data_IF_915230767226
#
_entry.id   IF_915230767226
#
_cell.length_a   1.000
_cell.length_b   1.000
_cell.length_c   1.000
_cell.angle_alpha   90.00
_cell.angle_beta   90.00
_cell.angle_gamma   90.00
#
_symmetry.space_group_name_H-M   'P 1'
#
loop_
_entity.id
_entity.type
_entity.pdbx_description
1 polymer ?
#
# COMPACT_ATOMS: atom_id res chain seq x y z
N UNK A 1 -4.96 6.46 4.89
CA UNK A 1 -6.14 7.40 6.00
C UNK A 1 -6.12 8.49 4.57
N UNK A 2 -7.71 8.94 4.40
CA UNK A 2 -8.29 9.57 3.24
C UNK A 2 -7.24 10.48 3.24
N UNK A 3 -6.59 11.08 4.01
CA UNK A 3 -5.19 12.58 3.77
C UNK A 3 -3.84 12.28 4.06
N UNK A 4 -3.50 10.76 3.52
CA UNK A 4 -2.12 9.92 3.58
C UNK A 4 -2.39 9.36 2.28
N UNK A 5 -2.92 8.37 1.77
CA UNK A 5 -2.78 7.34 1.12
C UNK A 5 -3.72 7.32 0.08
N UNK A 6 -3.47 7.41 -1.04
CA UNK A 6 -4.13 7.38 -2.28
C UNK A 6 -3.44 6.66 -3.15
N UNK A 7 -3.83 6.32 -4.43
CA UNK A 7 -2.63 6.01 -5.47
C UNK A 7 -1.25 6.42 -5.72
N UNK A 8 -0.98 7.90 -5.51
CA UNK A 8 -0.16 8.33 -5.43
C UNK A 8 1.20 8.03 -4.60
N UNK A 9 0.85 8.35 -3.94
CA UNK A 9 1.60 7.55 -2.22
C UNK A 9 1.65 6.18 -1.99
N UNK A 10 0.79 5.62 -2.77
CA UNK A 10 1.27 4.10 -2.32
C UNK A 10 1.72 3.21 -4.02
N UNK A 11 2.20 4.06 -4.72
CA UNK A 11 2.78 3.80 -5.53
C UNK A 11 4.07 4.48 -5.53
N UNK A 12 4.13 5.48 -5.04
CA UNK A 12 6.09 6.08 -4.56
C UNK A 12 6.49 5.61 -3.69
N UNK A 13 5.45 4.59 -2.29
CA UNK A 13 5.69 3.96 -1.44
C UNK A 13 6.46 2.94 -1.78
N UNK A 14 5.77 2.29 -2.17
CA UNK A 14 6.52 0.66 -3.23
C UNK A 14 7.36 0.65 -3.66
N UNK A 15 7.72 1.80 -4.52
CA UNK A 15 8.82 1.92 -5.80
C UNK A 15 10.51 2.57 -4.32
N UNK A 16 9.75 3.06 -3.46
CA UNK A 16 10.94 3.18 -2.09
C UNK A 16 10.60 1.76 -1.60
N UNK A 17 10.29 0.69 -1.68
CA UNK A 17 10.65 -0.86 -0.86
C UNK A 17 9.56 -0.70 0.80
N UNK A 18 8.64 -0.19 0.31
CA UNK A 18 7.32 -0.04 1.33
C UNK A 18 6.12 -0.30 0.74
N UNK A 19 4.89 -0.16 1.45
CA UNK A 19 4.22 -0.60 0.94
C UNK A 19 2.77 0.77 1.53
N UNK A 20 2.01 1.26 0.45
CA UNK A 20 0.47 1.91 0.90
C UNK A 20 -0.68 1.62 1.08
N UNK A 21 -1.34 1.54 1.77
CA UNK A 21 -2.79 1.20 2.21
C UNK A 21 -3.85 2.12 1.77
N UNK A 22 -4.36 1.85 0.35
CA UNK A 22 -5.60 2.88 0.35
C UNK A 22 -6.42 2.54 1.01
N UNK A 23 -6.95 3.85 1.68
CA UNK A 23 -8.28 3.88 2.75
C UNK A 23 -10.15 3.45 1.87
N UNK A 24 -10.13 2.75 3.04
CA UNK A 24 -11.97 3.04 1.93
C UNK A 24 -13.19 4.07 2.31
N UNK A 25 -12.47 5.35 2.59
CA UNK A 25 -13.47 6.64 2.28
C UNK A 25 -13.83 6.87 1.45
N UNK A 26 -13.61 5.86 0.71
CA UNK A 26 -14.37 6.13 -1.26
C UNK A 26 -15.41 4.93 -1.53
N UNK A 27 -15.90 4.56 -2.59
CA UNK A 27 -16.78 3.87 -2.88
C UNK A 27 -16.27 2.83 -3.73
N UNK A 28 -16.39 1.72 -3.49
CA UNK A 28 -15.65 0.41 -3.74
C UNK A 28 -14.98 0.44 -5.07
N UNK A 29 -15.80 1.12 -5.75
CA UNK A 29 -15.51 1.38 -7.25
C UNK A 29 -14.30 2.45 -7.69
N UNK A 30 -14.31 3.07 -6.81
CA UNK A 30 -13.08 4.26 -6.36
C UNK A 30 -11.66 3.57 -5.96
N UNK A 31 -12.54 3.09 -4.59
CA UNK A 31 -10.98 2.21 -4.16
C UNK A 31 -10.57 0.90 -5.09
N UNK A 32 -11.07 0.40 -5.66
CA UNK A 32 -10.76 -0.67 -7.14
C UNK A 32 -10.11 0.14 -7.96
N UNK A 33 -10.32 1.49 -8.22
CA UNK A 33 -9.77 2.02 -9.15
C UNK A 33 -8.25 2.42 -8.79
N UNK A 34 -8.13 3.30 -7.65
CA UNK A 34 -7.07 3.58 -7.12
C UNK A 34 -5.96 1.92 -7.12
N UNK A 35 -6.46 0.82 -6.32
CA UNK A 35 -5.89 -0.03 -6.63
C UNK A 35 -5.25 -0.95 -8.08
N UNK A 36 -5.98 -0.39 -9.35
CA UNK A 36 -5.58 -0.94 -10.30
C UNK A 36 -4.76 0.11 -10.76
N UNK A 37 -4.78 1.34 -10.65
CA UNK A 37 -3.11 2.31 -11.02
C UNK A 37 -2.38 1.98 -10.68
N UNK A 38 -1.93 1.54 -9.20
CA UNK A 38 -0.96 0.99 -8.18
C UNK A 38 -0.34 0.00 -9.05
N UNK A 39 -1.30 -1.40 -9.04
CA UNK A 39 -1.46 -2.15 -9.71
C UNK A 39 -0.73 -2.69 -11.48
N UNK A 40 -0.99 -0.96 -11.73
CA UNK A 40 -0.98 -1.00 -13.48
C UNK A 40 0.55 0.01 -13.69
N UNK A 41 0.97 0.48 -12.28
CA UNK A 41 1.91 1.28 -12.60
C UNK A 41 3.75 0.89 -13.05
N UNK A 42 3.80 -0.14 -12.95
CA UNK A 42 5.00 -1.21 -13.26
C UNK A 42 4.30 -2.32 -13.20
N UNK A 43 4.40 -2.78 -14.70
CA UNK A 43 3.64 -4.58 -14.64
C UNK A 43 4.56 -5.46 -15.57
N UNK A 44 4.48 -6.62 -15.09
CA UNK A 44 5.41 -7.47 -15.62
C UNK A 44 3.92 -8.33 -16.53
N UNK A 45 3.17 -9.18 -15.42
CA UNK A 45 1.72 -9.16 -16.47
C UNK A 45 0.55 -8.19 -16.73
N UNK A 46 -0.36 -8.26 -17.56
CA UNK A 46 -1.19 -8.09 -17.75
C UNK A 46 -2.28 -8.84 -17.49
N UNK A 47 -2.92 -9.09 -16.63
CA UNK A 47 -4.34 -9.74 -15.60
C UNK A 47 -5.44 -9.64 -16.16
N UNK A 48 -5.95 -8.40 -17.04
CA UNK A 48 -7.11 -7.81 -17.46
C UNK A 48 -6.73 -7.44 -19.12
N UNK A 49 -6.27 -8.28 -20.35
CA UNK A 49 -6.17 -7.68 -21.52
C UNK A 49 -7.00 -6.73 -22.09
N UNK A 50 -7.23 -6.08 -22.89
CA UNK A 50 -8.46 -5.93 -23.64
C UNK A 50 -8.50 -6.49 -24.86
N UNK A 51 -9.62 -7.63 -25.08
CA UNK A 51 -9.78 -8.58 -26.12
C UNK A 51 -10.66 -8.33 -26.95
N UNK A 52 -10.93 -8.62 -28.40
CA UNK A 52 -11.15 -8.27 -29.31
C UNK A 52 -12.44 -9.80 -30.00
N UNK A 53 -13.02 -9.88 -30.66
CA UNK A 53 -13.88 -10.75 -31.34
C UNK A 53 -13.16 -11.37 -32.61
N UNK A 54 -13.18 -12.47 -33.69
CA UNK A 54 -12.43 -13.00 -34.39
C UNK A 54 -13.65 -12.13 -35.64
N UNK A 55 -14.55 -11.90 -35.49
CA UNK A 55 -15.56 -11.05 -36.30
C UNK A 55 -16.03 -9.69 -36.21
N UNK A 56 -15.20 -8.70 -35.40
CA UNK A 56 -15.16 -7.85 -34.87
C UNK A 56 -13.76 -7.28 -35.84
N UNK A 57 -13.56 -6.07 -36.93
CA UNK A 57 -13.21 -4.95 -37.56
C UNK A 57 -11.68 -4.56 -36.92
N UNK A 58 -11.07 -4.07 -38.37
CA UNK A 58 -9.80 -3.39 -38.11
C UNK A 58 -10.11 -1.71 -37.46
N UNK A 59 -11.16 -1.32 -38.10
CA UNK A 59 -11.70 0.20 -37.13
C UNK A 59 -12.04 -0.32 -35.90
N UNK A 60 -12.72 -1.48 -35.38
CA UNK A 60 -12.96 -1.63 -33.45
C UNK A 60 -11.75 -1.48 -33.10
N UNK A 61 -10.70 -2.38 -33.62
CA UNK A 61 -9.15 -2.27 -33.06
C UNK A 61 -8.64 -0.88 -33.12
N UNK A 62 -9.01 0.28 -34.09
CA UNK A 62 -7.97 0.76 -34.12
C UNK A 62 -8.95 2.62 -33.43
N UNK A 63 -10.05 2.15 -32.62
CA UNK A 63 -10.53 3.12 -32.14
C UNK A 63 -10.32 2.15 -30.43
N UNK A 64 -10.03 1.35 -30.58
CA UNK A 64 -9.70 0.65 -29.02
C UNK A 64 -8.28 1.20 -28.37
N UNK A 65 -7.63 1.04 -29.70
CA UNK A 65 -6.03 1.89 -29.97
C UNK A 65 -6.29 3.38 -29.32
N UNK A 66 -7.25 3.87 -29.84
CA UNK A 66 -7.07 4.95 -29.89
C UNK A 66 -7.90 5.70 -28.17
N UNK A 67 -9.09 4.73 -27.59
CA UNK A 67 -9.03 4.69 -26.34
C UNK A 67 -8.40 4.36 -25.17
N UNK A 68 -6.80 2.94 -25.28
CA UNK A 68 -6.63 2.42 -24.51
C UNK A 68 -5.58 3.07 -24.35
N UNK A 69 -4.63 3.13 -25.71
CA UNK A 69 -3.58 4.26 -26.15
C UNK A 69 -2.29 3.17 -26.36
N UNK A 70 -2.96 1.34 -26.83
CA UNK A 70 -2.10 0.23 -27.39
C UNK A 70 -3.03 -0.50 -28.41
N UNK A 71 -2.02 -1.37 -28.97
CA UNK A 71 -2.26 -1.92 -30.32
C UNK A 71 -2.30 -3.20 -30.42
N UNK A 72 -1.84 -3.80 -29.20
CA UNK A 72 -1.39 -5.43 -29.27
C UNK A 72 -2.73 -6.28 -28.49
N UNK A 73 -3.49 -6.89 -29.30
CA UNK A 73 -4.78 -6.82 -29.09
C UNK A 73 -5.28 -8.51 -29.08
N UNK A 74 -5.30 -9.41 -27.80
CA UNK A 74 -5.42 -11.08 -28.44
C UNK A 74 -6.83 -11.01 -28.87
N UNK A 75 -7.18 -11.62 -29.86
CA UNK A 75 -8.32 -12.10 -30.57
C UNK A 75 -9.17 -12.99 -29.21
N UNK A 76 -10.22 -13.22 -28.83
CA UNK A 76 -10.70 -14.19 -28.30
C UNK A 76 -12.26 -15.12 -28.99
N UNK A 77 -12.61 -16.04 -28.69
CA UNK A 77 -14.02 -16.73 -29.33
C UNK A 77 -15.39 -15.88 -28.80
N UNK A 78 -15.23 -14.99 -27.44
CA UNK A 78 -16.44 -14.52 -26.97
C UNK A 78 -16.30 -13.63 -26.54
N UNK A 79 -14.86 -12.47 -26.96
CA UNK A 79 -14.52 -11.52 -26.40
C UNK A 79 -14.10 -10.90 -24.63
N UNK A 80 -13.90 -12.24 -24.34
CA UNK A 80 -13.43 -12.39 -22.88
C UNK A 80 -11.88 -12.97 -22.44
N UNK A 81 -11.43 -12.42 -21.53
CA UNK A 81 -9.90 -12.98 -21.21
C UNK A 81 -10.08 -14.15 -20.85
N UNK A 82 -11.50 -15.04 -20.63
CA UNK A 82 -10.99 -16.26 -19.69
C UNK A 82 -11.97 -17.61 -21.23
N UNK A 83 -11.66 -16.81 -22.17
CA UNK A 83 -12.49 -17.77 -23.43
C UNK A 83 -10.89 -17.87 -24.14
N UNK A 84 -11.52 -18.99 -25.31
CA UNK A 84 -10.38 -19.42 -26.11
C UNK A 84 -9.68 -18.64 -26.92
N UNK A 85 -8.21 -18.19 -26.95
CA UNK A 85 -7.21 -17.63 -27.52
C UNK A 85 -7.22 -18.13 -29.13
N UNK A 86 -8.00 -17.02 -29.67
CA UNK A 86 -7.57 -17.87 -31.19
C UNK A 86 -6.13 -16.78 -31.84
N UNK A 87 -5.79 -15.94 -31.87
CA UNK A 87 -4.83 -15.15 -32.52
C UNK A 87 -4.36 -13.59 -31.69
N UNK A 88 -3.71 -12.94 -31.95
CA UNK A 88 -3.58 -11.52 -31.93
C UNK A 88 -2.93 -10.45 -33.05
N UNK A 89 -3.42 -9.84 -32.93
CA UNK A 89 -3.51 -8.63 -33.58
C UNK A 89 -2.11 -7.38 -33.07
N UNK A 90 -2.06 -6.83 -33.67
CA UNK A 90 -0.43 -5.77 -33.36
C UNK A 90 -0.72 -4.52 -34.29
N UNK A 91 0.10 -3.67 -34.24
CA UNK A 91 0.45 -1.97 -34.91
C UNK A 91 0.37 -2.67 -36.31
N UNK A 92 1.42 -3.98 -36.77
CA UNK A 92 2.29 -3.94 -37.46
C UNK A 92 1.57 -4.71 -38.38
N UNK A 93 0.09 -5.44 -38.22
CA UNK A 93 -0.34 -6.01 -38.79
C UNK A 93 -1.65 -5.54 -39.43
N UNK A 94 -1.68 -4.06 -39.32
CA UNK A 94 -2.71 -3.28 -40.04
C UNK A 94 -2.22 -1.62 -40.25
N UNK A 95 -0.78 -1.56 -40.10
CA UNK A 95 -0.64 -0.31 -40.31
C UNK A 95 -0.28 0.28 -41.75
N UNK A 96 -0.29 -0.38 -42.88
CA UNK A 96 -0.56 -0.60 -43.76
C UNK A 96 -1.65 -0.84 -44.65
N UNK A 97 -2.59 -0.89 -44.03
CA UNK A 97 -3.99 -1.46 -44.56
C UNK A 97 -5.11 -0.01 -44.57
N UNK A 98 -5.57 0.34 -45.81
CA UNK A 98 -6.14 1.75 -46.70
C UNK A 98 -7.22 1.51 -45.64
N UNK A 99 -7.69 3.18 -45.69
CA UNK A 99 -8.98 3.32 -45.48
C UNK A 99 -10.88 2.69 -45.63
N UNK A 100 -10.14 2.19 -46.75
CA UNK A 100 -11.12 1.38 -47.37
C UNK A 100 -11.16 -0.42 -47.04
N UNK A 101 -10.24 -0.37 -46.38
CA UNK A 101 -9.83 -1.82 -46.37
C UNK A 101 -9.85 -2.33 -44.16
N UNK A 102 -10.28 -0.86 -43.49
CA UNK A 102 -10.59 -1.26 -42.40
C UNK A 102 -11.68 -2.16 -42.03
N UNK A 103 -13.22 -2.25 -42.67
CA UNK A 103 -13.47 -2.91 -42.80
C UNK A 103 -13.52 -4.75 -42.60
N UNK A 104 -12.10 -4.82 -42.73
CA UNK A 104 -12.02 -6.66 -43.13
C UNK A 104 -12.03 -6.98 -41.85
N UNK A 105 -12.55 -7.79 -41.52
CA UNK A 105 -12.15 -8.47 -39.86
C UNK A 105 -10.94 -9.03 -39.43
N UNK A 106 -10.91 -9.05 -37.99
CA UNK A 106 -10.01 -9.06 -37.32
C UNK A 106 -9.41 -10.74 -37.69
N UNK A 107 -10.00 -12.04 -37.99
CA UNK A 107 -10.00 -13.17 -38.30
C UNK A 107 -8.89 -13.25 -39.61
N UNK A 108 -8.55 -12.84 -40.35
CA UNK A 108 -8.42 -12.22 -41.76
C UNK A 108 -6.42 -11.79 -41.48
N UNK A 109 -6.89 -11.01 -40.67
CA UNK A 109 -5.62 -9.91 -40.00
C UNK A 109 -4.72 -10.73 -38.89
N UNK A 110 -4.63 -11.41 -38.31
CA UNK A 110 -4.59 -11.48 -37.11
C UNK A 110 -3.41 -12.86 -36.77
N UNK A 111 -2.11 -12.44 -36.14
CA UNK A 111 -1.21 -14.01 -36.35
C UNK A 111 -2.54 -15.21 -35.62
N UNK A 112 -2.23 -16.19 -36.37
CA UNK A 112 -3.47 -16.78 -35.59
C UNK A 112 -2.58 -17.78 -34.00
N UNK A 113 -3.35 -18.52 -33.85
CA UNK A 113 -2.58 -19.24 -32.58
C UNK A 113 -2.01 -20.39 -32.36
N UNK A 114 -1.86 -20.99 -33.38
CA UNK A 114 -0.66 -21.56 -33.70
C UNK A 114 0.86 -21.39 -33.99
N UNK A 115 0.69 -19.80 -34.60
CA UNK A 115 2.18 -19.52 -34.87
C UNK A 115 2.44 -17.99 -33.09
N UNK A 116 1.55 -17.50 -32.50
CA UNK A 116 1.59 -17.45 -31.45
C UNK A 116 2.27 -18.42 -30.72
N UNK A 117 3.68 -17.60 -29.60
CA UNK A 117 4.65 -18.11 -28.60
C UNK A 117 3.95 -17.57 -27.69
N UNK A 118 3.41 -19.01 -26.60
CA UNK A 118 2.87 -18.35 -25.44
C UNK A 118 3.53 -18.95 -24.20
N UNK A 119 2.83 -18.99 -22.87
CA UNK A 119 3.44 -20.01 -21.94
C UNK A 119 2.42 -19.69 -21.28
N UNK A 120 2.95 -20.92 -20.02
CA UNK A 120 1.55 -21.53 -19.02
C UNK A 120 1.54 -20.55 -18.22
N UNK A 121 0.32 -20.53 -17.09
CA UNK A 121 -0.13 -19.81 -16.21
C UNK A 121 1.00 -20.03 -14.99
N UNK A 122 1.92 -21.27 -14.84
CA UNK A 122 2.96 -20.98 -14.14
C UNK A 122 4.14 -20.29 -13.88
N UNK A 123 4.42 -19.48 -15.46
CA UNK A 123 5.57 -19.27 -15.63
C UNK A 123 6.04 -17.64 -14.96
N UNK A 124 6.87 -18.07 -14.29
CA UNK A 124 7.41 -16.76 -13.49
C UNK A 124 7.95 -15.46 -14.37
N UNK A 125 7.78 -14.19 -13.95
CA UNK A 125 8.52 -12.94 -14.60
C UNK A 125 9.55 -13.02 -15.41
N UNK A 126 10.65 -13.78 -14.81
CA UNK A 126 12.14 -14.07 -15.29
C UNK A 126 12.03 -14.80 -16.09
N UNK A 127 10.98 -15.54 -16.38
CA UNK A 127 11.31 -16.63 -17.55
C UNK A 127 10.17 -16.78 -18.30
N UNK A 128 8.80 -15.66 -18.23
CA UNK A 128 8.61 -15.14 -19.06
C UNK A 128 9.54 -14.06 -19.96
N UNK A 129 10.52 -13.07 -19.14
CA UNK A 129 11.30 -12.34 -19.87
C UNK A 129 12.00 -12.97 -20.67
N UNK A 130 12.60 -14.16 -20.62
CA UNK A 130 13.36 -14.90 -21.14
C UNK A 130 13.08 -15.47 -22.70
N UNK A 131 11.74 -15.92 -22.60
CA UNK A 131 10.91 -16.17 -23.76
C UNK A 131 10.11 -15.15 -24.29
N UNK A 132 10.04 -14.34 -23.82
CA UNK A 132 10.16 -12.21 -24.66
C UNK A 132 11.25 -12.24 -25.63
N UNK A 133 12.78 -12.56 -24.85
CA UNK A 133 13.87 -12.25 -25.37
C UNK A 133 14.36 -13.13 -26.67
N UNK A 134 13.78 -14.60 -26.25
CA UNK A 134 14.35 -15.67 -27.42
C UNK A 134 13.10 -15.08 -28.41
N UNK A 135 12.37 -15.01 -28.29
CA UNK A 135 11.29 -15.22 -29.50
C UNK A 135 11.02 -13.77 -30.00
N UNK A 136 11.85 -13.16 -29.56
CA UNK A 136 11.38 -11.12 -30.20
C UNK A 136 10.84 -11.01 -30.45
N UNK A 137 9.64 -11.42 -29.57
CA UNK A 137 7.96 -10.75 -29.94
C UNK A 137 7.96 -9.75 -28.88
N UNK A 138 7.14 -9.05 -29.02
CA UNK A 138 6.58 -7.57 -28.36
C UNK A 138 5.45 -7.93 -27.11
N UNK A 139 4.94 -9.57 -27.61
CA UNK A 139 3.79 -9.59 -26.26
C UNK A 139 4.17 -11.02 -26.17
N UNK A 140 3.56 -11.69 -24.84
CA UNK A 140 3.29 -13.11 -24.85
C UNK A 140 1.90 -13.68 -24.20
N UNK A 141 1.35 -14.11 -24.69
CA UNK A 141 -0.34 -14.64 -23.90
C UNK A 141 -0.02 -15.73 -23.02
N UNK A 142 -0.23 -15.82 -21.87
CA UNK A 142 -0.44 -16.56 -20.92
C UNK A 142 -1.90 -17.32 -20.81
N UNK A 143 -1.26 -18.83 -20.81
CA UNK A 143 -2.52 -19.37 -20.99
C UNK A 143 -2.75 -20.89 -19.66
N UNK A 144 -4.02 -20.73 -19.25
CA UNK A 144 -4.29 -21.84 -18.07
C UNK A 144 -5.44 -22.55 -18.48
N UNK A 145 -5.05 -23.96 -18.14
CA UNK A 145 -6.56 -25.17 -18.42
C UNK A 145 -7.26 -25.28 -16.45
N UNK A 146 -7.15 -24.21 -15.69
CA UNK A 146 -7.96 -25.09 -14.59
C UNK A 146 -8.66 -23.27 -13.68
N UNK A 147 -9.96 -23.65 -12.86
CA UNK A 147 -10.37 -23.02 -12.14
C UNK A 147 -10.06 -22.55 -10.96
N UNK A 148 -10.18 -21.74 -10.06
CA UNK A 148 -9.98 -21.37 -8.94
C UNK A 148 -11.00 -21.41 -7.52
N UNK A 149 -10.69 -21.39 -6.35
CA UNK A 149 -11.68 -21.44 -5.43
C UNK A 149 -11.69 -19.88 -5.20
N UNK A 150 -12.66 -18.99 -4.00
CA UNK A 150 -12.59 -17.49 -4.10
C UNK A 150 -11.59 -16.71 -3.85
N UNK A 151 -11.46 -16.55 -2.80
CA UNK A 151 -9.32 -15.96 -2.68
C UNK A 151 -8.39 -16.89 -1.14
N UNK A 152 -8.70 -18.09 -1.56
CA UNK A 152 -7.33 -19.24 -0.42
C UNK A 152 -6.32 -18.31 -0.38
N UNK A 153 -5.62 -17.58 -1.32
CA UNK A 153 -3.98 -16.60 -1.13
C UNK A 153 -3.85 -15.35 -0.87
N UNK A 154 -5.53 -14.98 -0.60
CA UNK A 154 -5.53 -13.25 -0.27
C UNK A 154 -4.79 -13.12 1.64
N UNK A 155 -3.45 -12.49 1.25
CA UNK A 155 -3.50 -12.45 3.06
C UNK A 155 -4.25 -11.20 3.26
N UNK A 156 -4.25 -11.19 4.86
CA UNK A 156 -5.21 -10.62 5.75
C UNK A 156 -4.47 -10.02 6.90
N UNK A 157 -3.92 -8.64 6.92
CA UNK A 157 -3.74 -7.90 8.11
C UNK A 157 -5.25 -7.56 8.87
N UNK A 158 -5.28 -8.45 9.61
CA UNK A 158 -6.57 -8.02 11.15
C UNK A 158 -6.00 -7.00 12.47
N UNK A 159 -6.54 -6.23 12.75
CA UNK A 159 -6.35 -5.21 13.81
C UNK A 159 -7.67 -4.46 13.68
N UNK A 160 -7.29 -2.99 14.55
CA UNK A 160 -6.31 -3.18 15.53
C UNK A 160 -6.63 -3.42 17.00
N UNK A 161 -5.55 -4.02 17.03
CA UNK A 161 -5.38 -4.40 19.02
C UNK A 161 -4.53 -4.05 19.77
N UNK A 162 -4.75 -4.12 21.11
CA UNK A 162 -3.76 -3.67 22.37
C UNK A 162 -3.40 -4.46 22.93
N UNK A 163 -3.80 -5.84 23.16
CA UNK A 163 -3.39 -6.74 24.12
C UNK A 163 -3.29 -8.21 23.31
N UNK A 164 -2.58 -8.92 24.44
CA UNK A 164 -2.24 -10.53 23.66
C UNK A 164 -3.25 -11.14 23.55
N UNK A 165 -5.06 -11.18 24.49
CA UNK A 165 -6.26 -11.69 24.30
C UNK A 165 -6.54 -11.22 23.13
N UNK A 166 -6.65 -10.06 22.40
CA UNK A 166 -7.04 -9.67 20.99
C UNK A 166 -6.85 -9.91 19.69
N UNK A 167 -5.36 -9.82 20.21
CA UNK A 167 -4.08 -10.83 19.06
C UNK A 167 -4.38 -12.09 18.69
N UNK A 168 -4.94 -13.41 19.79
CA UNK A 168 -4.87 -14.45 20.13
C UNK A 168 -5.86 -14.67 19.38
N UNK A 169 -7.45 -13.93 19.66
CA UNK A 169 -8.69 -14.24 18.69
C UNK A 169 -8.23 -14.09 17.46
N UNK A 170 -7.71 -12.67 16.55
CA UNK A 170 -7.55 -12.60 15.43
C UNK A 170 -6.45 -13.87 14.88
N UNK A 171 -5.23 -14.23 15.55
CA UNK A 171 -4.51 -15.46 15.33
C UNK A 171 -5.15 -17.02 14.97
N UNK A 172 -6.60 -17.19 15.81
CA UNK A 172 -6.89 -18.17 15.80
C UNK A 172 -8.05 -17.92 14.65
N UNK A 173 -8.71 -16.56 14.34
CA UNK A 173 -9.21 -16.55 13.16
C UNK A 173 -8.31 -16.63 11.39
N UNK A 174 -7.27 -16.66 11.48
CA UNK A 174 -6.46 -17.12 10.31
C UNK A 174 -5.82 -15.75 9.83
N UNK A 175 -5.42 -14.29 10.59
CA UNK A 175 -5.33 -13.52 10.21
C UNK A 175 -3.53 -13.68 9.91
N UNK A 176 -3.08 -13.45 8.71
CA UNK A 176 -1.24 -13.40 8.46
C UNK A 176 -0.46 -12.63 8.78
N UNK A 177 -0.87 -11.50 9.52
CA UNK A 177 -0.57 -9.89 9.98
C UNK A 177 -1.57 -9.20 10.77
N UNK A 178 -0.82 -8.98 12.54
CA UNK A 178 -1.70 -8.08 13.45
C UNK A 178 -1.02 -6.78 12.99
N UNK A 179 -2.09 -5.71 13.15
CA UNK A 179 -2.10 -4.17 13.22
C UNK A 179 -2.11 -4.00 14.43
N UNK A 180 -1.09 -3.39 15.66
CA UNK A 180 -1.15 -3.36 16.89
C UNK A 180 -1.60 -1.59 16.63
N UNK A 181 -2.42 -0.97 17.54
CA UNK A 181 -2.82 0.58 18.07
C UNK A 181 -3.60 1.07 18.33
N UNK A 182 -4.07 1.78 19.55
CA UNK A 182 -5.56 2.17 19.99
C UNK A 182 -5.19 3.69 20.76
N UNK A 183 -5.78 4.25 20.00
CA UNK A 183 -5.64 6.02 21.18
C UNK A 183 -4.54 6.44 20.85
N UNK A 184 -3.47 5.84 20.17
CA UNK A 184 -2.06 6.45 20.29
C UNK A 184 -1.62 7.72 19.08
N UNK A 185 -2.28 6.94 18.10
CA UNK A 185 -2.32 8.39 16.90
C UNK A 185 -2.30 10.02 16.82
N UNK A 186 -1.45 10.34 16.25
CA UNK A 186 -1.39 12.02 16.44
C UNK A 186 -3.13 12.78 16.60
N UNK A 187 -3.58 12.54 15.84
CA UNK A 187 -4.85 13.09 16.03
C UNK A 187 -6.29 12.28 16.36
N UNK A 188 -6.02 11.04 17.34
CA UNK A 188 -7.07 10.38 17.96
C UNK A 188 -6.89 10.93 19.48
N UNK A 189 -8.32 10.82 19.50
CA UNK A 189 -8.60 10.97 21.17
C UNK A 189 -9.25 10.30 21.64
N UNK A 190 -9.46 8.79 21.19
CA UNK A 190 -10.33 7.68 21.68
C UNK A 190 -9.50 7.21 23.02
N UNK A 191 -8.52 8.07 23.57
CA UNK A 191 -8.35 7.72 25.22
C UNK A 191 -9.02 9.04 25.86
N UNK A 192 -9.02 9.94 25.37
CA UNK A 192 -9.70 10.99 26.25
C UNK A 192 -11.03 10.94 26.23
N UNK A 193 -11.63 10.71 25.27
CA UNK A 193 -13.15 10.52 24.95
C UNK A 193 -14.02 9.46 25.44
N UNK A 194 -13.32 8.13 24.96
CA UNK A 194 -13.75 6.92 25.26
C UNK A 194 -13.30 6.43 26.29
N UNK A 195 -11.78 7.02 26.92
CA UNK A 195 -11.13 6.43 28.18
C UNK A 195 -10.53 4.51 27.71
N UNK A 196 -10.37 4.56 26.25
CA UNK A 196 -9.82 3.01 26.14
C UNK A 196 -8.78 3.06 25.14
N UNK A 197 -7.44 2.04 25.44
CA UNK A 197 -6.40 2.38 24.39
C UNK A 197 -5.21 1.97 25.73
N UNK A 198 -4.24 2.56 25.28
CA UNK A 198 -2.61 1.50 25.87
C UNK A 198 -1.76 1.81 25.21
N UNK A 199 -0.73 2.40 26.39
CA UNK A 199 0.84 3.11 25.81
C UNK A 199 1.21 2.01 24.71
N UNK A 200 1.34 2.87 23.74
CA UNK A 200 1.91 2.18 22.27
C UNK A 200 3.16 1.09 22.51
N UNK A 201 3.97 1.41 23.58
CA UNK A 201 5.46 0.71 23.21
C UNK A 201 4.96 -0.44 24.18
N UNK A 202 4.21 -0.34 25.50
CA UNK A 202 3.71 -1.85 25.82
C UNK A 202 2.84 -2.77 25.31
N UNK A 203 1.62 -2.26 24.13
CA UNK A 203 0.77 -2.77 23.54
C UNK A 203 1.74 -3.38 22.42
N UNK A 204 2.89 -2.76 21.93
CA UNK A 204 3.35 -3.60 20.80
C UNK A 204 4.46 -4.65 21.36
N UNK A 205 5.12 -4.11 22.26
CA UNK A 205 6.15 -5.43 22.93
C UNK A 205 5.02 -6.59 23.49
N UNK A 206 3.81 -6.56 24.14
CA UNK A 206 3.21 -7.67 24.90
C UNK A 206 2.51 -8.31 23.39
N UNK A 207 1.89 -7.58 22.91
CA UNK A 207 1.10 -8.44 21.32
C UNK A 207 3.00 -9.38 20.42
N UNK A 208 3.60 -8.34 20.21
CA UNK A 208 4.49 -9.49 19.60
C UNK A 208 4.95 -10.18 19.86
N UNK A 209 5.32 -10.25 21.44
CA UNK A 209 5.87 -11.37 22.38
C UNK A 209 4.73 -12.64 21.94
N UNK A 210 3.67 -12.40 22.25
CA UNK A 210 2.62 -13.81 21.64
C UNK A 210 2.44 -13.79 20.11
N UNK A 211 2.58 -13.01 19.27
CA UNK A 211 2.44 -13.16 17.77
C UNK A 211 3.76 -13.74 17.57
N UNK A 212 4.61 -13.76 18.15
CA UNK A 212 6.23 -14.75 17.38
C UNK A 212 6.08 -16.17 17.77
N UNK A 213 5.49 -16.70 19.36
CA UNK A 213 4.26 -17.88 19.11
C UNK A 213 4.02 -18.38 17.82
N UNK A 214 3.75 -17.91 17.12
CA UNK A 214 2.34 -18.05 15.70
C UNK A 214 3.16 -17.79 14.44
N UNK A 215 4.24 -17.02 14.36
CA UNK A 215 4.94 -16.84 13.37
C UNK A 215 4.21 -15.84 12.36
N UNK A 216 3.07 -14.73 13.32
CA UNK A 216 2.71 -13.78 12.67
C UNK A 216 3.28 -12.81 13.03
N UNK A 217 3.31 -11.61 12.16
CA UNK A 217 4.22 -10.69 12.15
C UNK A 217 3.36 -9.39 12.45
N UNK A 218 3.79 -8.40 13.09
CA UNK A 218 3.13 -7.00 13.41
C UNK A 218 3.31 -5.48 12.90
N UNK A 219 2.47 -4.93 12.75
CA UNK A 219 2.71 -3.53 12.68
C UNK A 219 2.24 -2.65 13.54
N UNK A 220 3.23 -1.74 13.95
CA UNK A 220 3.16 -0.79 15.38
C UNK A 220 2.51 0.62 14.72
N UNK A 221 1.25 1.21 14.72
CA UNK A 221 0.48 1.66 14.31
C UNK A 221 0.40 2.78 15.25
N UNK A 222 0.19 3.68 14.72
CA UNK A 222 0.62 5.32 14.99
C UNK A 222 1.42 5.37 16.39
N UNK A 223 1.59 6.83 17.14
CA UNK A 223 2.42 7.75 17.99
C UNK A 223 4.23 7.67 16.98
N UNK A 224 4.43 6.96 16.43
CA UNK A 224 5.37 7.35 15.73
C UNK A 224 5.58 8.79 14.74
N UNK A 225 6.71 9.84 15.84
CA UNK A 225 7.17 11.53 15.57
C UNK A 225 8.19 11.59 14.70
N UNK A 226 9.21 10.37 14.78
CA UNK A 226 10.38 10.71 14.70
C UNK A 226 10.92 9.18 14.68
N UNK A 227 12.21 9.26 13.89
CA UNK A 227 12.82 8.08 13.40
C UNK A 227 13.47 7.03 14.62
N UNK A 228 13.60 8.27 15.43
CA UNK A 228 13.97 7.16 16.74
C UNK A 228 12.07 6.24 17.54
N UNK A 229 11.39 6.97 17.13
CA UNK A 229 10.35 6.00 17.23
C UNK A 229 10.04 4.81 16.38
N UNK A 230 10.51 5.06 15.42
CA UNK A 230 10.36 3.57 14.36
C UNK A 230 11.73 2.21 14.87
N UNK A 231 12.60 3.27 15.26
CA UNK A 231 13.68 2.26 16.19
C UNK A 231 13.22 1.46 17.05
N UNK A 232 12.48 2.14 17.81
CA UNK A 232 12.20 1.72 19.28
C UNK A 232 10.89 0.78 18.91
N UNK A 233 10.08 0.89 17.99
CA UNK A 233 8.59 0.37 17.66
C UNK A 233 9.47 -1.36 17.05
N UNK A 234 10.15 -1.06 16.13
CA UNK A 234 11.08 -2.02 15.54
C UNK A 234 11.82 -3.12 17.13
N UNK A 235 13.01 -2.45 17.86
CA UNK A 235 13.48 -2.62 18.78
C UNK A 235 12.49 -3.91 19.51
N UNK A 236 11.50 -3.16 19.68
CA UNK A 236 9.97 -3.50 20.50
C UNK A 236 9.49 -4.82 20.09
N UNK A 237 10.37 -5.38 18.83
CA UNK A 237 9.23 -6.47 18.29
C UNK A 237 8.40 -6.31 17.24
N UNK A 238 8.31 -5.39 16.52
CA UNK A 238 7.35 -4.96 15.29
C UNK A 238 8.19 -5.46 14.07
N UNK A 239 7.64 -5.77 13.65
CA UNK A 239 7.99 -6.53 11.56
C UNK A 239 8.10 -5.45 11.45
N UNK A 240 6.91 -4.23 11.52
CA UNK A 240 7.00 -2.79 10.40
C UNK A 240 6.18 -1.66 11.12
N UNK A 241 6.26 -0.45 10.56
CA UNK A 241 5.29 0.59 11.71
C UNK A 241 4.90 1.38 9.94
N UNK A 242 3.42 1.69 10.83
CA UNK A 242 2.64 2.17 10.08
C UNK A 242 2.66 3.46 10.64
N UNK A 243 2.93 5.17 9.67
CA UNK A 243 2.96 5.89 9.85
C UNK A 243 1.90 6.81 9.17
N UNK A 244 0.92 7.43 10.23
CA UNK A 244 0.20 8.45 9.46
C UNK A 244 0.49 10.34 9.21
N UNK A 245 1.26 10.55 10.42
CA UNK A 245 1.67 12.21 10.00
C UNK A 245 2.59 12.79 9.91
N UNK A 246 3.38 11.55 9.87
CA UNK A 246 4.60 11.84 9.39
C UNK A 246 4.74 12.22 7.51
N UNK A 247 3.68 10.99 7.25
CA UNK A 247 3.16 11.29 5.62
C UNK A 247 2.34 12.01 4.93
N UNK A 248 1.85 12.71 5.76
CA UNK A 248 0.35 13.40 5.67
C UNK A 248 0.63 14.65 4.83
N UNK A 249 1.35 15.40 4.93
CA UNK A 249 2.19 16.16 4.32
C UNK A 249 2.90 16.46 3.37
N UNK A 250 2.84 14.85 2.31
CA UNK A 250 4.49 14.94 1.56
C UNK A 250 3.17 14.93 0.38
N UNK A 251 4.44 15.42 -1.06
CA UNK A 251 3.93 15.75 -2.39
C UNK A 251 2.87 14.72 -2.64
N UNK A 252 2.82 13.61 -2.56
CA UNK A 252 1.96 12.34 -2.64
C UNK A 252 1.19 11.77 -1.90
N UNK A 253 0.65 12.74 -0.90
CA UNK A 253 -0.17 12.51 -0.24
C UNK A 253 -1.15 13.37 -0.56
N UNK A 254 -2.65 12.54 -0.52
CA UNK A 254 -3.95 13.43 -1.17
C UNK A 254 -3.81 14.63 -0.98
N UNK A 255 -4.93 15.37 -1.54
CA UNK A 255 -5.31 17.07 -0.97
C UNK A 255 -4.17 18.06 -1.26
N UNK A 256 -4.81 18.94 -1.19
CA UNK A 256 -3.96 20.26 -1.80
C UNK A 256 -3.55 20.76 -0.73
N UNK A 257 -2.04 21.82 -1.08
CA UNK A 257 -1.42 22.59 -0.23
C UNK A 257 -2.08 23.86 -0.04
N UNK A 258 -2.14 24.44 0.86
CA UNK A 258 -2.53 25.93 1.62
C UNK A 258 -1.49 26.72 2.38
N UNK A 259 -1.68 27.97 2.44
CA UNK A 259 -0.94 28.74 2.78
C UNK A 259 -1.71 29.12 4.35
N UNK A 260 -1.00 28.77 5.54
CA UNK A 260 -1.13 29.93 6.80
C UNK A 260 -0.04 30.50 7.64
N UNK A 261 -0.37 31.83 7.80
CA UNK A 261 0.69 33.15 8.90
C UNK A 261 2.18 32.57 7.74
N UNK A 262 1.98 32.55 6.13
CA UNK A 262 3.52 32.30 5.79
C UNK A 262 4.11 30.90 5.93
N UNK A 263 3.44 29.86 6.46
CA UNK A 263 3.81 28.43 6.45
C UNK A 263 2.80 27.60 5.20
N UNK A 264 3.31 26.55 4.27
CA UNK A 264 3.02 25.63 3.87
C UNK A 264 2.09 24.47 4.77
N UNK A 265 0.91 24.35 4.36
CA UNK A 265 0.44 23.15 5.00
C UNK A 265 -0.23 22.36 4.33
N UNK A 266 -0.62 20.89 4.84
CA UNK A 266 -2.21 20.08 4.52
C UNK A 266 -2.81 19.97 5.44
N UNK A 267 -3.83 19.90 5.06
CA UNK A 267 -4.73 19.16 5.98
C UNK A 267 -4.63 17.45 6.43
N UNK A 268 -4.94 17.16 7.56
CA UNK A 268 -5.08 15.90 8.28
C UNK A 268 -5.83 15.93 8.86
N UNK A 269 -6.31 14.50 8.80
CA UNK A 269 -7.85 14.45 9.58
C UNK A 269 -7.92 12.93 10.28
N UNK A 270 -8.15 12.26 11.22
CA UNK A 270 -8.77 11.57 12.31
C UNK A 270 -9.85 10.72 11.10
N UNK A 271 -9.49 9.57 10.80
CA UNK A 271 -10.88 8.67 10.42
C UNK A 271 -11.83 8.84 11.51
N UNK A 272 -11.60 9.13 12.95
CA UNK A 272 -12.77 9.07 14.05
C UNK A 272 -12.98 10.81 14.33
N UNK A 273 -12.23 11.49 13.35
CA UNK A 273 -13.05 12.81 13.67
C UNK A 273 -14.30 12.93 12.74
N UNK A 274 -15.22 14.13 12.65
CA UNK A 274 -16.65 14.45 12.36
C UNK A 274 -16.51 14.72 10.85
N UNK A 275 -15.64 15.03 10.59
CA UNK A 275 -15.20 15.67 8.85
C UNK A 275 -15.27 14.01 8.58
N UNK A 276 -14.07 13.08 8.40
CA UNK A 276 -13.96 11.55 8.05
C UNK A 276 -15.21 10.78 8.21
N UNK A 277 -16.22 11.16 9.34
CA UNK A 277 -17.12 10.57 9.99
C UNK A 277 -18.50 11.32 8.93
N UNK A 278 -17.94 11.95 8.05
CA UNK A 278 -19.36 12.31 6.60
C UNK A 278 -19.40 11.17 6.06
N UNK A 279 -18.26 10.11 5.88
CA UNK A 279 -18.54 9.35 4.79
C UNK A 279 -18.74 8.00 5.63
N UNK A 280 -19.54 7.09 5.05
CA UNK A 280 -20.26 5.84 6.13
C UNK A 280 -19.14 4.78 6.21
N UNK A 281 -18.22 4.56 5.23
CA UNK A 281 -16.82 3.98 5.72
C UNK A 281 -15.88 4.04 7.44
N UNK A 282 -16.03 5.55 7.45
CA UNK A 282 -15.52 5.96 8.99
C UNK A 282 -16.42 5.98 9.76
N UNK A 283 -18.14 6.24 9.55
CA UNK A 283 -19.24 6.15 10.56
C UNK A 283 -19.21 4.61 11.00
N UNK A 284 -19.13 3.29 10.07
CA UNK A 284 -18.98 1.81 10.16
C UNK A 284 -17.88 1.59 11.26
N UNK A 285 -16.36 2.23 10.84
CA UNK A 285 -15.48 1.95 11.58
C UNK A 285 -15.77 1.99 13.12
N UNK A 286 -16.48 2.95 13.66
CA UNK A 286 -16.49 3.81 14.92
C UNK A 286 -18.01 3.43 15.30
N UNK A 287 -18.63 2.50 14.84
CA UNK A 287 -20.31 1.99 15.35
C UNK A 287 -21.15 2.92 15.24
N UNK A 288 -20.95 3.83 14.05
CA UNK A 288 -21.65 5.40 14.34
C UNK A 288 -22.74 5.32 12.99
N UNK A 289 -23.00 4.71 12.80
CA UNK A 289 -23.50 4.58 11.05
C UNK A 289 -25.19 4.35 11.47
N UNK A 290 -25.47 4.07 12.40
CA UNK A 290 -26.86 4.32 12.87
C UNK A 290 -27.53 5.10 14.09
N UNK A 291 -26.24 5.90 14.63
CA UNK A 291 -26.75 6.76 15.62
C UNK A 291 -27.05 8.36 14.84
N UNK A 292 -27.63 8.86 15.66
CA UNK A 292 -27.87 10.18 15.26
C UNK A 292 -27.06 11.36 16.24
N UNK A 293 -26.52 10.93 17.14
CA UNK A 293 -25.44 11.57 17.56
C UNK A 293 -24.30 10.85 17.58
N UNK A 294 -23.26 11.44 16.99
CA UNK A 294 -21.69 11.12 16.29
C UNK A 294 -20.79 11.93 17.39
N UNK A 295 -20.33 10.86 17.90
CA UNK A 295 -18.92 10.81 19.02
C UNK A 295 -17.49 10.93 18.32
N UNK A 296 -17.41 12.52 18.69
CA UNK A 296 -15.92 12.35 17.51
C UNK A 296 -14.45 11.25 18.65
N UNK A 297 -13.58 10.73 17.52
CA UNK A 297 -12.81 9.54 18.54
C UNK A 297 -11.08 10.04 18.30
N UNK A 298 -11.17 11.69 16.63
CA UNK A 298 -10.19 12.12 16.16
C UNK A 298 -10.93 13.32 16.24
N UNK A 299 -9.52 14.25 15.78
CA UNK A 299 -9.73 15.54 15.45
C UNK A 299 -8.91 15.27 13.74
N UNK A 300 -9.83 16.94 13.04
CA UNK A 300 -8.95 17.80 12.16
C UNK A 300 -7.76 18.85 12.33
N UNK A 301 -6.96 18.66 11.58
CA UNK A 301 -6.20 19.67 11.78
C UNK A 301 -5.02 19.78 10.40
N UNK A 302 -4.09 20.15 10.30
CA UNK A 302 -3.08 20.61 9.66
C UNK A 302 -1.33 20.23 9.84
N UNK A 303 -0.62 20.05 9.02
CA UNK A 303 0.66 19.56 9.17
C UNK A 303 1.51 20.27 7.76
N UNK A 304 2.52 20.64 8.42
CA UNK A 304 3.44 21.16 7.88
C UNK A 304 4.21 20.92 6.45
N UNK A 305 4.20 20.95 5.40
CA UNK A 305 5.05 20.40 4.11
C UNK A 305 6.51 19.84 4.10
N UNK A 306 6.46 18.69 3.90
CA UNK A 306 7.93 17.79 4.07
C UNK A 306 7.81 17.71 2.50
N UNK A 307 7.79 17.71 1.72
CA UNK A 307 8.32 17.67 0.41
C UNK A 307 7.80 16.09 -0.08
N UNK A 308 8.55 15.66 -0.74
CA UNK A 308 8.61 14.62 -1.55
C UNK A 308 8.82 13.19 -0.44
N UNK A 309 8.10 12.01 -0.32
CA UNK A 309 8.25 10.77 -0.24
C UNK A 309 9.84 10.43 -0.40
N UNK A 310 10.41 10.70 -1.35
CA UNK A 310 11.53 10.06 -2.38
C UNK A 310 12.51 10.96 -1.70
N UNK A 311 12.49 11.68 -1.02
CA UNK A 311 13.50 12.55 -0.30
C UNK A 311 13.67 11.71 1.10
N UNK A 312 12.51 11.81 1.76
CA UNK A 312 12.27 11.35 3.19
C UNK A 312 11.95 10.42 3.56
N UNK A 313 11.70 9.47 2.82
CA UNK A 313 11.77 7.94 3.27
C UNK A 313 12.99 7.33 3.07
N UNK A 314 13.92 7.91 2.12
CA UNK A 314 15.86 7.60 2.07
C UNK A 314 15.95 8.36 3.67
N UNK A 315 15.72 9.17 4.01
CA UNK A 315 15.92 10.04 5.61
C UNK A 315 15.71 8.99 6.38
N UNK A 316 14.56 8.36 6.43
CA UNK A 316 14.01 7.82 7.88
C UNK A 316 14.68 6.08 7.79
N UNK A 317 15.22 5.65 6.45
CA UNK A 317 16.10 4.30 6.59
C UNK A 317 17.22 4.61 6.70
N UNK A 318 17.93 5.59 6.45
CA UNK A 318 19.47 5.77 7.11
C UNK A 318 19.08 5.86 8.57
N UNK A 319 18.18 6.83 9.28
CA UNK A 319 18.28 7.21 10.48
C UNK A 319 18.24 5.51 11.47
N UNK A 320 17.44 4.79 10.60
CA UNK A 320 17.08 3.32 11.28
C UNK A 320 18.31 2.87 11.09
N UNK A 321 19.14 2.57 10.05
CA UNK A 321 19.97 2.23 9.86
C UNK A 321 21.24 2.52 10.91
N UNK A 322 21.30 3.75 11.23
CA UNK A 322 22.52 4.77 12.11
C UNK A 322 22.20 3.79 13.64
N UNK A 323 19.90 4.12 13.68
CA UNK A 323 19.98 3.51 14.96
C UNK A 323 20.48 2.16 15.16
N UNK A 324 20.07 1.60 14.67
CA UNK A 324 20.68 -0.06 14.28
C UNK A 324 22.07 -0.50 14.21
N UNK A 325 23.34 0.30 13.72
CA UNK A 325 24.54 0.59 14.29
C UNK A 325 24.88 0.57 15.14
N UNK A 326 24.57 1.69 16.24
CA UNK A 326 24.67 2.18 17.30
C UNK A 326 24.11 0.96 18.49
N UNK A 327 23.32 0.39 18.28
CA UNK A 327 22.87 -0.52 18.88
C UNK A 327 23.75 -1.90 18.51
N UNK A 328 24.54 -2.47 17.45
CA UNK A 328 25.22 -3.24 17.20
C UNK A 328 24.67 -4.58 16.38
N UNK A 329 23.71 -4.01 15.71
CA UNK A 329 22.24 -4.95 15.23
C UNK A 329 22.75 -4.96 13.37
N UNK A 330 22.80 -6.04 12.98
CA UNK A 330 22.82 -5.71 11.37
C UNK A 330 21.46 -5.96 10.37
N UNK A 331 20.82 -6.67 11.31
CA UNK A 331 19.04 -7.29 10.79
C UNK A 331 17.61 -6.81 12.24
N UNK A 332 16.65 -6.64 11.04
CA UNK A 332 15.72 -6.54 12.46
C UNK A 332 15.51 -7.51 12.84
N UNK A 333 15.92 -9.20 12.29
CA UNK A 333 15.46 -10.14 12.59
C UNK A 333 16.47 -10.79 13.61
N UNK A 334 17.70 -10.05 13.75
CA UNK A 334 18.71 -10.27 14.82
C UNK A 334 18.51 -9.65 16.13
N UNK A 335 17.99 -7.92 15.74
CA UNK A 335 17.07 -7.24 16.61
C UNK A 335 16.09 -8.18 17.58
N UNK A 336 15.16 -8.67 16.65
CA UNK A 336 14.07 -9.56 17.84
C UNK A 336 14.84 -10.57 18.74
N UNK A 337 15.65 -11.22 18.30
CA UNK A 337 16.52 -12.55 18.43
C UNK A 337 17.31 -11.61 19.96
N UNK A 338 18.28 -10.97 19.63
CA UNK A 338 18.62 -10.41 20.93
C UNK A 338 17.65 -9.32 21.56
N UNK A 339 16.12 -8.97 21.55
CA UNK A 339 15.02 -8.97 22.45
C UNK A 339 14.87 -9.73 23.43
N UNK A 340 14.56 -11.01 22.47
CA UNK A 340 13.91 -12.33 23.20
C UNK A 340 15.19 -12.87 23.89
N UNK A 341 16.21 -13.31 23.51
CA UNK A 341 17.58 -13.46 24.59
C UNK A 341 17.60 -12.53 25.53
N UNK A 342 16.97 -11.32 25.45
CA UNK A 342 17.52 -10.67 26.92
C UNK A 342 19.10 -9.90 26.61
N UNK A 343 19.54 -9.66 25.55
CA UNK A 343 21.14 -9.17 25.40
C UNK A 343 21.02 -8.04 24.85
N UNK A 344 19.90 -7.94 24.56
CA UNK A 344 19.10 -6.10 24.29
C UNK A 344 17.94 -5.52 25.08
N UNK A 345 18.57 -4.77 25.79
CA UNK A 345 18.54 -4.10 26.77
C UNK A 345 17.67 -2.81 26.38
N UNK A 346 16.77 -2.22 27.49
CA UNK A 346 15.85 -1.31 27.87
C UNK A 346 16.33 -0.30 29.22
N UNK A 347 16.56 0.85 28.90
CA UNK A 347 16.56 1.66 30.43
C UNK A 347 15.21 2.55 30.17
N UNK A 348 14.59 2.54 31.48
CA UNK A 348 13.44 3.34 31.91
C UNK A 348 14.02 5.12 31.85
N UNK A 349 13.68 6.21 31.12
CA UNK A 349 13.50 7.53 31.29
C UNK A 349 12.68 8.00 32.24
N UNK A 350 13.10 8.64 33.08
CA UNK A 350 12.16 9.87 33.77
C UNK A 350 11.28 10.65 33.08
N UNK A 351 10.48 11.67 33.56
CA UNK A 351 10.10 12.74 32.88
C UNK A 351 11.36 14.23 32.78
N UNK A 352 11.90 14.28 33.35
CA UNK A 352 13.31 15.08 33.52
C UNK A 352 14.42 14.93 32.55
N UNK A 353 14.85 13.48 32.77
CA UNK A 353 15.32 13.06 31.87
C UNK A 353 15.28 12.90 30.28
N UNK A 354 13.96 12.83 29.56
CA UNK A 354 13.42 13.10 28.53
C UNK A 354 13.51 14.52 28.65
N UNK A 355 13.31 15.21 29.17
CA UNK A 355 13.48 16.37 28.61
C UNK A 355 15.08 16.95 28.24
N UNK A 356 16.00 16.41 29.42
CA UNK A 356 17.15 16.54 29.37
C UNK A 356 17.38 16.12 27.65
N UNK A 357 17.04 14.89 27.39
CA UNK A 357 17.67 13.70 26.12
C UNK A 357 17.18 15.02 24.79
N UNK A 358 16.56 15.74 24.77
CA UNK A 358 16.28 16.95 24.24
C UNK A 358 16.91 17.81 23.70
N UNK A 359 16.58 18.97 22.68
CA UNK A 359 17.21 20.44 22.67
C UNK A 359 17.03 21.28 24.07
N UNK A 360 17.88 21.91 24.83
CA UNK A 360 17.87 22.45 26.23
C UNK A 360 18.91 23.58 26.21
N UNK A 361 18.72 24.40 27.27
CA UNK A 361 19.63 25.45 27.59
C UNK A 361 20.27 26.47 26.28
N UNK A 362 19.61 26.79 25.16
CA UNK A 362 19.65 27.07 24.07
C UNK A 362 18.22 28.49 24.21
N UNK A 363 18.89 29.57 23.60
CA UNK A 363 18.02 30.50 23.44
C UNK A 363 17.03 30.66 22.04
N UNK A 364 17.75 30.39 21.16
CA UNK A 364 17.11 29.97 19.97
C UNK A 364 18.15 28.92 19.19
N UNK A 365 17.25 28.09 18.42
CA UNK A 365 17.73 27.10 17.56
C UNK A 365 16.97 26.44 16.47
N UNK A 366 17.37 26.09 15.60
CA UNK A 366 16.44 25.41 13.93
C UNK A 366 16.98 23.81 14.02
N UNK A 367 15.81 23.34 13.68
CA UNK A 367 15.93 22.12 13.89
C UNK A 367 15.60 21.39 12.28
N UNK A 368 16.78 21.35 11.35
CA UNK A 368 16.60 20.54 10.05
C UNK A 368 17.19 19.38 10.17
N UNK A 369 16.19 18.07 9.93
CA UNK A 369 16.37 17.02 9.59
C UNK A 369 17.23 16.18 8.59
N UNK A 370 17.37 17.12 7.40
CA UNK A 370 17.69 16.66 6.22
C UNK A 370 17.78 17.80 5.61
#
# INVERSE_FOLDING_TARGET
MDTVTEWEMAIAMALMGGIGIIHSNNTAEEQASHVRRVKKYEQGFINNPVTLRPSDTVRDLLETKEKHGFSGIPITESNEKHSKLLGLVTSRDIDFLKEHEHETKLEQVMTPRSELVTAPTSVTLNEANVILMKSKKGKLPVLNDKEIHKYPHLQVIGGNVVTQNQAFNLIKAGVDCLRIGMGSGSICITQEVCAVGRPQGTAVFRVCELAKKYGVPCIADGGIKNVGHVTKALSLGASTVMMGSLLAATSESPGEYFYQDGVRLKKYRGMGSLDAMKHKASQSRYFSDKSQIKVAQGVSGAVQDRGSIYDYIPYLIAGVKHGKQDLGIKSIREMHKCLYSGELRFERRSAAARGEGGVHGLHHFEKKLY
#
